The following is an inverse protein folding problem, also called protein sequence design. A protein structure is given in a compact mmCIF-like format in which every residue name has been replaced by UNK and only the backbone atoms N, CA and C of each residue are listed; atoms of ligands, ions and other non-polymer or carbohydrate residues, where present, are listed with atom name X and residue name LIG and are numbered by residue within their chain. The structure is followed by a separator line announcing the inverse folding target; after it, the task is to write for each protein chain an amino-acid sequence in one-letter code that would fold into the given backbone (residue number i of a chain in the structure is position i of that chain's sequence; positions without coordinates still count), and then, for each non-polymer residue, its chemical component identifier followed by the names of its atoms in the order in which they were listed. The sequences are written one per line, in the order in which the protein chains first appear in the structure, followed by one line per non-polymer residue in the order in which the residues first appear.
data_IF_573717545159
#
_entry.id   IF_573717545159
#
_cell.length_a   1.000
_cell.length_b   1.000
_cell.length_c   1.000
_cell.angle_alpha   90.00
_cell.angle_beta   90.00
_cell.angle_gamma   90.00
#
_symmetry.space_group_name_H-M   'P 1'
#
loop_
_entity.id
_entity.type
_entity.pdbx_description
1 polymer ?
#
# COMPACT_ATOMS: atom_id res chain seq x y z
N UNK A 1 19.79 42.74 -11.93
CA UNK A 1 19.28 41.85 -11.31
C UNK A 1 20.09 40.65 -11.36
N UNK A 2 20.68 40.02 -9.86
CA UNK A 2 21.46 39.29 -9.79
C UNK A 2 20.35 38.00 -9.35
N UNK A 3 20.81 36.80 -10.17
CA UNK A 3 20.23 35.55 -9.37
C UNK A 3 21.24 34.50 -8.71
N UNK A 4 21.05 34.71 -7.13
CA UNK A 4 21.96 33.94 -6.68
C UNK A 4 21.67 32.35 -6.90
N UNK A 5 22.31 31.74 -7.47
CA UNK A 5 22.04 30.63 -7.47
C UNK A 5 22.51 29.87 -6.03
N UNK A 6 21.76 29.23 -5.29
CA UNK A 6 21.84 28.17 -3.66
C UNK A 6 22.04 26.77 -4.26
N UNK A 7 23.03 27.07 -4.16
CA UNK A 7 24.03 24.91 -4.31
C UNK A 7 23.95 24.55 -3.19
N UNK A 8 23.04 23.07 -2.85
CA UNK A 8 22.64 22.47 -1.76
C UNK A 8 23.38 21.30 -1.80
N UNK A 9 24.59 21.81 -1.10
CA UNK A 9 25.66 20.73 -0.69
C UNK A 9 24.94 19.46 0.39
N UNK A 10 24.76 18.58 -0.74
CA UNK A 10 24.45 17.12 0.06
C UNK A 10 25.91 16.22 0.14
N UNK A 11 26.15 16.39 1.68
CA UNK A 11 27.55 16.12 2.32
C UNK A 11 27.39 14.39 2.26
N UNK A 12 27.68 13.30 1.19
CA UNK A 12 27.72 12.08 1.11
C UNK A 12 28.30 11.90 1.84
N UNK A 13 28.57 11.29 3.44
CA UNK A 13 29.22 10.11 4.37
C UNK A 13 29.16 9.08 3.59
N UNK A 14 30.48 8.92 2.65
CA UNK A 14 31.65 7.68 2.72
C UNK A 14 31.73 6.98 3.89
N UNK A 15 31.45 6.20 4.59
CA UNK A 15 31.84 4.81 4.84
C UNK A 15 32.86 3.98 4.42
N UNK A 16 33.98 4.23 4.90
CA UNK A 16 34.95 3.63 4.52
C UNK A 16 35.18 2.40 5.57
N UNK A 17 35.17 1.16 4.67
CA UNK A 17 35.30 -0.50 5.29
C UNK A 17 36.67 -0.46 5.61
N UNK A 18 37.35 -0.63 6.70
CA UNK A 18 39.10 -1.34 7.05
C UNK A 18 38.33 -2.49 7.11
N UNK A 19 39.72 -3.37 5.92
CA UNK A 19 40.37 -4.38 6.06
C UNK A 19 41.31 -4.56 6.90
N UNK A 20 41.44 -5.29 7.78
CA UNK A 20 42.34 -5.77 8.39
C UNK A 20 42.42 -7.07 7.96
N UNK A 21 44.04 -7.50 7.66
CA UNK A 21 44.69 -8.60 7.51
C UNK A 21 45.60 -9.49 8.43
N UNK A 22 44.69 -10.42 8.77
CA UNK A 22 45.62 -10.60 9.48
C UNK A 22 46.23 -12.33 9.34
N UNK A 23 47.50 -13.06 9.50
CA UNK A 23 47.91 -14.37 8.32
C UNK A 23 47.79 -15.58 9.27
N UNK A 24 47.77 -16.72 8.55
CA UNK A 24 47.77 -17.95 8.28
C UNK A 24 47.85 -18.74 9.42
N UNK A 25 47.44 -19.56 9.62
CA UNK A 25 47.51 -21.07 9.91
C UNK A 25 46.86 -22.35 9.50
N UNK A 26 47.45 -23.15 8.72
CA UNK A 26 46.47 -24.31 8.11
C UNK A 26 46.17 -25.92 9.10
N UNK A 27 44.81 -25.71 9.18
CA UNK A 27 44.39 -27.02 9.28
C UNK A 27 43.16 -27.28 8.63
N UNK A 28 42.70 -27.61 7.99
CA UNK A 28 41.53 -27.93 7.16
C UNK A 28 40.63 -29.70 7.84
N UNK A 29 40.04 -29.33 8.26
CA UNK A 29 38.54 -30.60 7.85
C UNK A 29 37.50 -29.73 7.05
N UNK A 30 37.57 -30.86 6.18
CA UNK A 30 36.28 -31.13 5.26
C UNK A 30 35.10 -29.81 5.03
N UNK A 31 35.12 -28.83 4.23
CA UNK A 31 33.62 -28.03 4.54
C UNK A 31 33.21 -28.60 3.13
N UNK A 32 31.97 -28.86 3.81
CA UNK A 32 30.79 -28.97 2.72
C UNK A 32 30.47 -28.06 2.08
N UNK A 33 30.13 -28.04 0.33
CA UNK A 33 30.13 -27.16 0.19
C UNK A 33 28.75 -27.01 0.12
N UNK A 34 28.08 -25.66 1.10
CA UNK A 34 26.73 -25.07 1.15
C UNK A 34 26.64 -24.37 -0.13
N UNK A 35 26.21 -24.65 -1.12
CA UNK A 35 25.99 -23.82 -2.54
C UNK A 35 24.92 -22.61 -1.80
N UNK A 36 25.18 -21.50 -1.81
CA UNK A 36 24.70 -20.01 -1.62
C UNK A 36 23.36 -20.44 -2.78
N UNK A 37 22.31 -21.04 -2.42
CA UNK A 37 20.43 -20.81 -2.84
C UNK A 37 20.37 -19.17 -2.76
N UNK A 38 20.05 -18.98 -4.40
CA UNK A 38 19.55 -17.50 -4.39
C UNK A 38 18.16 -17.34 -3.89
N UNK A 39 17.94 -16.59 -2.76
CA UNK A 39 16.57 -16.68 -2.32
C UNK A 39 15.80 -16.81 -3.36
N UNK A 40 15.39 -17.77 -3.13
CA UNK A 40 13.82 -18.16 -3.76
C UNK A 40 12.89 -17.28 -3.78
N UNK A 41 12.25 -16.71 -4.82
CA UNK A 41 10.96 -15.43 -4.99
C UNK A 41 9.99 -15.97 -3.41
N UNK A 42 9.74 -15.43 -2.61
CA UNK A 42 9.06 -15.32 -1.68
C UNK A 42 7.29 -15.59 -1.91
N UNK A 43 6.89 -16.89 -1.43
CA UNK A 43 5.39 -17.48 -2.11
C UNK A 43 4.81 -16.60 -1.58
N UNK A 44 4.04 -15.35 -2.29
CA UNK A 44 2.87 -14.91 -2.08
C UNK A 44 1.81 -15.43 -1.28
N UNK A 45 1.24 -15.00 0.06
CA UNK A 45 -0.36 -15.37 0.64
C UNK A 45 -1.19 -15.77 -0.11
N UNK A 46 -2.11 -16.68 -0.36
CA UNK A 46 -3.58 -16.77 -0.56
C UNK A 46 -4.16 -15.47 -0.67
N UNK A 47 -4.66 -15.12 -1.91
CA UNK A 47 -5.44 -14.04 -2.07
C UNK A 47 -5.08 -12.95 -2.29
N UNK A 48 -3.73 -12.61 -1.83
CA UNK A 48 -2.57 -11.34 -2.12
C UNK A 48 -2.39 -11.03 -3.09
N UNK A 49 -2.01 -9.65 -3.70
CA UNK A 49 -1.95 -9.00 -4.88
C UNK A 49 -0.57 -8.55 -4.79
N UNK A 50 0.41 -8.59 -5.63
CA UNK A 50 1.35 -7.42 -5.72
C UNK A 50 1.06 -6.71 -5.81
N UNK A 51 1.12 -5.09 -6.09
CA UNK A 51 1.32 -4.19 -6.82
C UNK A 51 2.63 -3.60 -6.74
N UNK A 52 3.13 -2.51 -7.82
CA UNK A 52 4.48 -2.14 -8.00
C UNK A 52 4.13 -0.53 -7.86
N UNK A 53 4.70 0.36 -7.02
CA UNK A 53 4.69 2.04 -7.38
C UNK A 53 6.15 2.53 -7.19
N UNK A 54 6.44 3.35 -8.29
CA UNK A 54 7.83 3.32 -8.36
C UNK A 54 9.03 2.17 -7.87
N UNK A 55 9.94 2.15 -7.13
CA UNK A 55 10.93 1.29 -6.65
C UNK A 55 9.99 0.39 -5.81
N UNK A 56 9.41 0.45 -4.94
CA UNK A 56 9.05 -0.36 -3.88
C UNK A 56 7.34 -1.12 -4.31
N UNK A 57 7.74 -2.43 -3.76
CA UNK A 57 6.27 -3.51 -3.52
C UNK A 57 5.33 -3.30 -2.43
N UNK A 58 4.24 -3.07 -2.89
CA UNK A 58 3.41 -3.11 -2.01
C UNK A 58 2.23 -4.50 -1.99
N UNK A 59 1.86 -4.85 -1.34
CA UNK A 59 0.51 -6.37 -0.99
C UNK A 59 -0.65 -5.10 -0.38
N UNK A 60 -1.53 -6.43 -1.72
CA UNK A 60 -3.13 -5.91 -1.32
C UNK A 60 -3.85 -7.26 -0.79
N UNK A 61 -4.72 -7.21 0.23
CA UNK A 61 -5.80 -8.16 0.39
C UNK A 61 -7.28 -7.12 0.74
N UNK A 62 -8.13 -8.58 0.62
CA UNK A 62 -9.42 -8.36 0.68
C UNK A 62 -9.86 -8.30 1.73
N UNK A 63 -9.26 -9.30 2.47
CA UNK A 63 -9.67 -9.72 3.88
C UNK A 63 -9.27 -9.52 4.74
N UNK A 64 -9.90 -8.61 6.27
CA UNK A 64 -9.34 -8.05 6.95
C UNK A 64 -10.22 -8.64 8.39
N UNK A 65 -10.87 -9.34 8.40
CA UNK A 65 -11.98 -10.15 9.30
C UNK A 65 -13.07 -8.90 9.84
N UNK A 66 -12.93 -8.10 8.69
CA UNK A 66 -14.48 -7.39 8.41
C UNK A 66 -15.38 -7.53 7.36
N UNK A 67 -16.52 -7.40 7.34
CA UNK A 67 -17.37 -7.41 6.59
C UNK A 67 -17.34 -5.69 4.97
N UNK A 68 -16.03 -5.92 4.65
CA UNK A 68 -15.73 -4.61 4.36
C UNK A 68 -16.55 -4.14 3.09
N UNK A 69 -17.03 -5.43 1.62
CA UNK A 69 -17.70 -5.25 0.95
C UNK A 69 -18.80 -4.42 1.15
N UNK A 70 -18.88 -3.44 -0.35
CA UNK A 70 -20.70 -3.16 0.02
C UNK A 70 -20.56 -1.23 -0.13
N UNK A 71 -21.36 -0.55 -0.43
CA UNK A 71 -21.60 0.49 -0.62
C UNK A 71 -21.39 1.71 0.36
N UNK A 72 -20.26 2.58 0.37
CA UNK A 72 -19.77 4.10 1.21
C UNK A 72 -20.95 5.13 0.64
N UNK A 73 -21.84 5.78 1.74
CA UNK A 73 -22.66 6.62 1.65
C UNK A 73 -21.97 7.59 2.35
N UNK A 74 -21.61 8.61 1.31
CA UNK A 74 -21.40 10.18 2.23
C UNK A 74 -22.88 10.67 2.85
N UNK A 75 -22.65 10.64 4.31
CA UNK A 75 -23.75 11.27 5.00
C UNK A 75 -24.53 10.33 5.33
N UNK A 76 -24.68 9.01 5.14
CA UNK A 76 -25.35 7.94 4.67
C UNK A 76 -26.59 8.70 3.75
N UNK A 77 -26.55 9.44 3.34
CA UNK A 77 -27.70 9.62 2.41
C UNK A 77 -27.59 9.21 0.94
N UNK A 78 -26.91 9.76 0.30
CA UNK A 78 -25.92 9.76 -1.38
C UNK A 78 -24.83 10.03 -1.72
N UNK A 79 -24.92 10.26 -2.48
CA UNK A 79 -22.93 10.44 -3.50
C UNK A 79 -22.38 11.52 -2.40
N UNK A 80 -21.22 11.51 -2.64
CA UNK A 80 -20.23 10.71 -3.05
C UNK A 80 -20.37 9.38 -2.67
N UNK A 81 -20.63 8.04 -3.64
CA UNK A 81 -20.25 6.72 -3.07
C UNK A 81 -19.03 6.62 -3.36
N UNK A 82 -18.41 5.24 -2.45
CA UNK A 82 -17.71 4.24 -2.90
C UNK A 82 -18.10 3.18 -2.98
N UNK A 83 -18.43 1.80 -3.39
CA UNK A 83 -18.48 0.57 -4.23
C UNK A 83 -17.40 -0.51 -4.03
N UNK A 84 -16.96 -1.13 -3.18
CA UNK A 84 -16.37 -1.75 -3.12
C UNK A 84 -16.97 -3.43 -3.47
N UNK A 85 -16.83 -4.02 -4.23
CA UNK A 85 -16.95 -5.51 -5.30
C UNK A 85 -16.19 -6.43 -4.07
N UNK A 86 -16.53 -7.75 -3.86
CA UNK A 86 -15.74 -8.64 -3.42
C UNK A 86 -14.64 -9.79 -4.30
N UNK A 87 -14.66 -9.30 -5.19
CA UNK A 87 -13.74 -9.46 -6.67
C UNK A 87 -12.68 -8.74 -6.60
N UNK A 88 -12.37 -7.87 -5.89
CA UNK A 88 -11.93 -6.48 -6.09
C UNK A 88 -11.67 -5.43 -6.73
N UNK A 89 -12.77 -5.23 -7.62
CA UNK A 89 -13.24 -4.02 -8.35
C UNK A 89 -14.40 -3.50 -7.56
N UNK A 90 -15.19 -1.80 -7.99
CA UNK A 90 -15.14 -1.54 -7.30
C UNK A 90 -16.10 0.24 -8.59
N UNK A 91 -16.90 1.24 -7.70
CA UNK A 91 -16.86 2.32 -7.98
C UNK A 91 -16.24 3.48 -6.89
N UNK A 92 -15.73 4.29 -7.04
CA UNK A 92 -15.41 5.92 -6.62
C UNK A 92 -15.72 7.03 -6.96
N UNK A 93 -15.80 7.54 -6.96
CA UNK A 93 -17.08 9.05 -6.59
C UNK A 93 -16.37 9.83 -5.48
N UNK A 94 -15.58 10.47 -6.50
CA UNK A 94 -14.97 12.34 -5.75
C UNK A 94 -16.26 13.39 -6.31
N UNK A 95 -16.38 14.22 -4.47
CA UNK A 95 -17.03 15.13 -4.84
C UNK A 95 -17.70 16.12 -6.04
N UNK A 96 -18.51 15.71 -6.48
CA UNK A 96 -19.21 16.83 -7.94
C UNK A 96 -18.73 15.82 -9.08
N UNK A 97 -17.89 14.65 -9.27
CA UNK A 97 -17.29 14.10 -9.95
C UNK A 97 -18.14 12.88 -10.32
N UNK A 98 -18.26 12.30 -11.81
CA UNK A 98 -19.18 10.93 -12.18
C UNK A 98 -18.42 9.48 -11.48
N UNK A 99 -18.79 8.68 -11.23
CA UNK A 99 -18.51 7.25 -10.34
C UNK A 99 -18.03 6.82 -11.72
N UNK A 100 -16.92 6.49 -11.03
CA UNK A 100 -15.68 6.06 -12.00
C UNK A 100 -15.14 4.62 -11.84
N UNK A 101 -15.72 3.51 -12.44
CA UNK A 101 -14.69 1.77 -12.02
C UNK A 101 -13.31 2.46 -11.73
N UNK A 102 -13.16 1.19 -10.46
CA UNK A 102 -11.78 1.00 -9.93
C UNK A 102 -11.16 -0.51 -9.22
N UNK A 103 -10.60 -0.60 -9.21
CA UNK A 103 -9.58 -1.80 -8.62
C UNK A 103 -9.34 -1.41 -7.03
N UNK A 104 -9.47 -2.24 -6.18
CA UNK A 104 -8.69 -2.00 -4.89
C UNK A 104 -8.49 -3.08 -3.60
N UNK A 105 -8.02 -2.55 -3.07
CA UNK A 105 -7.32 -3.73 -1.92
C UNK A 105 -6.85 -2.87 -0.82
N UNK A 106 -6.76 -4.05 0.63
CA UNK A 106 -6.43 -3.07 1.61
C UNK A 106 -4.79 -3.57 1.69
N UNK A 107 -3.73 -2.72 1.89
CA UNK A 107 -2.51 -2.56 2.26
C UNK A 107 -2.00 -3.96 3.43
N UNK A 108 -1.53 -4.97 3.23
CA UNK A 108 -1.02 -6.20 3.93
C UNK A 108 0.39 -6.38 3.85
N UNK A 109 1.09 -7.49 4.35
CA UNK A 109 2.15 -8.83 4.23
C UNK A 109 2.45 -9.35 3.62
N UNK A 110 3.06 -9.31 3.01
CA UNK A 110 3.31 -10.87 1.81
C UNK A 110 2.77 -11.74 2.02
N UNK A 111 2.13 -12.80 3.41
CA UNK A 111 1.82 -13.78 3.95
C UNK A 111 -0.03 -13.57 3.36
N UNK A 112 -0.45 -11.78 3.23
CA UNK A 112 -1.77 -11.65 3.38
C UNK A 112 -2.03 -11.04 5.01
N UNK A 113 -1.10 -10.79 6.21
CA UNK A 113 -1.78 -10.08 7.43
C UNK A 113 -2.13 -8.59 6.76
N UNK A 114 -3.04 -7.93 7.34
CA UNK A 114 -3.49 -7.06 7.01
C UNK A 114 -2.56 -5.75 7.83
N UNK A 115 -1.99 -4.67 7.47
CA UNK A 115 -1.26 -3.97 8.46
C UNK A 115 -2.17 -2.84 8.66
N UNK A 116 -2.24 -3.48 10.31
CA UNK A 116 -3.50 -3.09 10.97
C UNK A 116 -2.81 -1.50 12.05
N UNK A 117 -3.42 -0.48 11.90
CA UNK A 117 -3.08 0.59 12.97
C UNK A 117 -3.78 0.84 13.62
N UNK A 118 -3.45 0.54 15.51
CA UNK A 118 -4.77 0.38 15.97
C UNK A 118 -5.05 2.28 16.25
N UNK A 119 -6.00 2.39 16.74
CA UNK A 119 -6.75 3.13 17.42
C UNK A 119 -7.98 3.02 18.65
N UNK A 120 -8.45 4.44 19.36
CA UNK A 120 -8.73 3.74 20.70
C UNK A 120 -10.26 3.36 20.18
N UNK A 121 -10.90 3.92 19.21
CA UNK A 121 -12.36 3.52 18.80
C UNK A 121 -12.22 2.32 17.56
N UNK A 122 -11.22 1.59 17.57
CA UNK A 122 -11.31 0.45 16.59
C UNK A 122 -9.71 0.62 15.90
N UNK A 123 -9.85 0.49 14.39
CA UNK A 123 -8.93 0.19 13.30
C UNK A 123 -8.57 1.43 12.29
N UNK A 124 -7.42 1.12 11.65
CA UNK A 124 -6.78 2.29 10.63
C UNK A 124 -6.47 1.03 9.62
N UNK A 125 -6.76 1.52 8.10
CA UNK A 125 -5.99 0.66 7.29
C UNK A 125 -5.60 1.53 6.08
N UNK A 126 -4.63 1.03 5.13
CA UNK A 126 -4.72 2.00 3.61
C UNK A 126 -5.40 1.08 2.95
N UNK A 127 -6.37 2.06 2.25
CA UNK A 127 -6.42 1.24 1.10
C UNK A 127 -6.30 2.34 -0.14
N UNK A 128 -5.60 0.74 -0.79
CA UNK A 128 -5.07 1.30 -1.71
C UNK A 128 -6.20 0.78 -3.34
N UNK A 129 -6.20 2.22 -4.57
CA UNK A 129 -7.43 1.63 -5.34
C UNK A 129 -6.60 2.57 -6.56
N UNK A 130 -7.44 1.81 -7.56
CA UNK A 130 -6.73 2.44 -9.45
C UNK A 130 -8.01 2.53 -10.21
N UNK A 131 -7.87 3.50 -10.50
CA UNK A 131 -9.02 4.38 -11.57
C UNK A 131 -8.73 3.70 -13.02
N UNK A 132 -9.99 2.53 -13.41
CA UNK A 132 -9.93 1.77 -14.54
C UNK A 132 -10.21 2.32 -15.81
N UNK A 133 -10.90 3.67 -15.54
CA UNK A 133 -11.43 4.30 -16.94
C UNK A 133 -10.13 5.08 -17.77
N UNK A 134 -10.39 4.74 -19.01
CA UNK A 134 -9.18 4.31 -20.00
C UNK A 134 -8.58 6.31 -20.63
N UNK A 135 -9.50 7.23 -19.88
CA UNK A 135 -9.28 8.26 -20.24
C UNK A 135 -9.34 10.01 -19.16
N UNK A 136 -9.53 8.89 -17.94
CA UNK A 136 -10.18 9.98 -16.98
C UNK A 136 -9.71 9.87 -15.27
N UNK A 137 -8.55 9.14 -14.99
CA UNK A 137 -7.75 8.68 -14.04
C UNK A 137 -6.52 9.22 -13.74
N UNK A 138 -6.22 10.31 -14.11
CA UNK A 138 -4.85 10.44 -13.37
C UNK A 138 -4.90 10.44 -12.07
N UNK A 139 -4.28 9.43 -11.13
CA UNK A 139 -4.22 9.58 -9.62
C UNK A 139 -4.27 10.68 -9.14
N UNK A 140 -4.52 11.63 -8.33
CA UNK A 140 -5.08 12.52 -7.53
C UNK A 140 -3.73 12.76 -6.96
N UNK A 141 -3.31 11.97 -6.57
CA UNK A 141 -1.31 12.77 -6.18
C UNK A 141 -0.59 12.89 -6.79
N UNK A 142 -0.80 12.16 -7.46
CA UNK A 142 0.86 11.97 -9.05
C UNK A 142 0.29 12.82 -9.86
N UNK A 143 -0.85 12.95 -10.53
CA UNK A 143 -1.24 13.13 -11.93
C UNK A 143 -1.07 12.18 -12.70
N UNK A 144 -0.38 10.56 -12.65
CA UNK A 144 0.14 10.07 -13.43
C UNK A 144 -1.38 9.00 -13.75
N UNK A 145 -1.52 8.64 -15.15
CA UNK A 145 -2.72 7.96 -15.69
C UNK A 145 -2.45 6.19 -15.19
N UNK A 146 -3.11 5.58 -15.01
CA UNK A 146 -3.17 4.42 -14.17
C UNK A 146 -1.85 4.14 -12.99
N UNK A 147 -2.01 5.05 -12.52
CA UNK A 147 -1.32 5.44 -10.93
C UNK A 147 -2.11 4.63 -9.73
N UNK A 148 -1.85 3.70 -8.89
CA UNK A 148 -2.26 3.32 -7.26
C UNK A 148 -2.80 4.92 -6.67
N UNK A 149 -3.77 5.24 -5.67
CA UNK A 149 -4.00 6.18 -4.66
C UNK A 149 -3.75 5.38 -3.61
N UNK A 150 -3.74 5.88 -2.56
CA UNK A 150 -4.01 5.65 -1.25
C UNK A 150 -4.87 6.34 -0.53
N UNK A 151 -5.65 6.07 -0.02
CA UNK A 151 -7.00 6.50 1.13
C UNK A 151 -7.50 6.06 2.70
N UNK A 152 -7.42 6.65 3.65
CA UNK A 152 -7.48 6.18 5.03
C UNK A 152 -8.77 5.31 4.68
N UNK A 153 -8.52 3.97 5.25
CA UNK A 153 -9.94 3.10 5.59
C UNK A 153 -10.15 2.96 7.28
N UNK A 154 -11.10 3.23 8.38
CA UNK A 154 -11.24 2.98 8.98
C UNK A 154 -12.18 1.73 9.69
N UNK A 155 -12.26 1.14 10.70
CA UNK A 155 -13.20 0.17 11.30
C UNK A 155 -13.74 1.23 12.86
N UNK A 156 -14.09 1.76 12.81
CA UNK A 156 -14.52 2.09 14.00
C UNK A 156 -15.90 0.88 14.86
N UNK A 157 -15.05 0.62 16.10
CA UNK A 157 -15.94 -1.00 16.44
C UNK A 157 -17.04 -0.78 17.61
N UNK A 158 -16.67 0.86 18.32
CA UNK A 158 -17.65 1.18 19.29
C UNK A 158 -19.28 1.74 18.59
N UNK A 159 -19.25 2.32 17.51
CA UNK A 159 -20.27 2.49 16.51
C UNK A 159 -21.10 1.81 15.18
N UNK A 160 -19.73 0.68 15.26
CA UNK A 160 -20.06 -0.30 13.79
C UNK A 160 -20.35 -0.05 12.72
N UNK A 161 -19.23 1.17 12.27
CA UNK A 161 -19.26 1.85 11.27
C UNK A 161 -18.04 1.72 10.47
N UNK A 162 -17.79 2.14 9.22
CA UNK A 162 -16.49 1.82 8.58
C UNK A 162 -16.39 3.08 7.55
N UNK A 163 -15.19 3.30 7.64
CA UNK A 163 -15.47 5.06 6.95
C UNK A 163 -14.35 4.52 5.89
N UNK A 164 -14.77 5.40 4.36
CA UNK A 164 -13.76 5.92 3.69
C UNK A 164 -13.24 7.32 3.23
N UNK A 165 -12.30 7.60 3.54
CA UNK A 165 -11.73 9.18 3.60
C UNK A 165 -12.20 9.91 4.80
N UNK A 166 -12.75 9.27 5.68
CA UNK A 166 -13.96 9.64 7.22
C UNK A 166 -14.60 10.03 6.86
N UNK A 167 -15.53 10.08 5.61
CA UNK A 167 -16.73 10.63 5.09
C UNK A 167 -17.57 9.55 4.48
N UNK A 168 -17.25 8.67 3.67
CA UNK A 168 -18.10 7.61 2.97
C UNK A 168 -18.43 6.51 4.15
N UNK A 169 -19.57 6.13 4.88
CA UNK A 169 -19.97 5.41 5.85
C UNK A 169 -20.74 3.82 5.04
N UNK A 170 -20.41 2.96 5.80
CA UNK A 170 -21.37 2.02 5.74
C UNK A 170 -21.63 1.13 7.12
N UNK A 171 -21.99 0.82 7.30
CA UNK A 171 -22.44 0.33 9.29
C UNK A 171 -22.26 -1.41 8.43
N UNK A 172 -21.67 -1.77 9.83
CA UNK A 172 -21.81 -3.95 9.78
C UNK A 172 -21.80 -4.20 11.08
#
# INVERSE_FOLDING_TARGET
MKTENLMIIVLSLFITSTQAQKKTNLNSPKKTTTVAAKPGAAKLGKNVQEIKIKNEAYFLTKEIGYPITGDYLFESKKDPIVQLNSDGTGLFQNHQMSRTPMVWGIECDMDGTPKKIKADWGFMYNLWYQIKAKHKGASWESGEIDAWDVVSFSVHTDENKIYILGERIKTY
#
